data_IF_643675640147
#
_entry.id   IF_643675640147
#
_cell.length_a   1.000
_cell.length_b   1.000
_cell.length_c   1.000
_cell.angle_alpha   90.00
_cell.angle_beta   90.00
_cell.angle_gamma   90.00
#
_symmetry.space_group_name_H-M   'P 1'
#
loop_
_entity.id
_entity.type
_entity.pdbx_description
1 polymer ?
#
# COMPACT_ATOMS: atom_id res chain seq x y z
N UNK A 1 -8.38 -43.89 10.33
CA UNK A 1 -9.77 -44.12 10.79
C UNK A 1 -10.56 -42.84 11.37
N UNK A 2 -11.17 -42.21 11.46
CA UNK A 2 -11.49 -40.78 12.58
C UNK A 2 -10.15 -39.94 12.61
N UNK A 3 -10.30 -38.50 12.64
CA UNK A 3 -11.55 -37.67 12.92
C UNK A 3 -10.91 -36.30 13.21
N UNK A 4 -11.77 -35.23 12.58
CA UNK A 4 -11.45 -34.03 12.55
C UNK A 4 -10.73 -33.19 12.18
N UNK A 5 -11.88 -32.21 10.89
CA UNK A 5 -11.60 -30.78 10.62
C UNK A 5 -11.90 -30.36 12.07
N UNK A 6 -10.92 -29.07 12.52
CA UNK A 6 -11.36 -27.79 13.28
C UNK A 6 -10.86 -26.27 12.04
N UNK A 7 -11.94 -25.77 11.30
CA UNK A 7 -11.83 -24.99 10.67
C UNK A 7 -11.71 -24.02 11.65
N UNK A 8 -10.89 -23.02 12.35
CA UNK A 8 -10.81 -21.65 12.94
C UNK A 8 -11.13 -21.16 11.81
N UNK A 9 -11.98 -20.02 12.36
CA UNK A 9 -13.04 -18.91 12.06
C UNK A 9 -12.10 -18.16 10.99
N UNK A 10 -11.38 -17.75 10.03
CA UNK A 10 -10.76 -16.83 10.52
C UNK A 10 -11.64 -15.71 9.46
N UNK A 11 -11.24 -14.57 9.43
CA UNK A 11 -12.09 -13.42 9.72
C UNK A 11 -12.75 -13.18 8.16
N UNK A 12 -13.94 -13.21 7.90
CA UNK A 12 -14.46 -12.23 6.69
C UNK A 12 -14.32 -11.01 6.61
N UNK A 13 -13.10 -10.90 5.99
CA UNK A 13 -12.93 -9.42 4.76
C UNK A 13 -14.05 -9.60 4.23
N UNK A 14 -15.39 -8.80 4.80
CA UNK A 14 -16.27 -8.64 3.78
C UNK A 14 -15.40 -7.77 2.93
N UNK A 15 -15.89 -8.54 1.72
CA UNK A 15 -15.70 -8.09 0.22
C UNK A 15 -16.27 -6.86 -0.35
N UNK A 16 -15.70 -5.81 0.01
CA UNK A 16 -15.72 -4.80 -0.63
C UNK A 16 -15.95 -4.86 -2.41
N UNK A 17 -16.85 -5.58 -3.00
CA UNK A 17 -16.65 -6.34 -4.19
C UNK A 17 -17.74 -5.18 -4.41
N UNK A 18 -17.48 -4.05 -4.59
CA UNK A 18 -18.09 -2.98 -5.94
C UNK A 18 -16.64 -1.93 -6.09
N UNK A 19 -15.95 -2.55 -6.66
CA UNK A 19 -15.38 -1.59 -7.65
C UNK A 19 -16.74 -0.60 -8.73
N UNK A 20 -16.10 0.63 -8.77
CA UNK A 20 -17.15 1.02 -9.05
C UNK A 20 -16.56 1.20 -11.24
N UNK A 21 -17.69 0.74 -11.79
CA UNK A 21 -18.19 0.14 -12.94
C UNK A 21 -17.37 1.54 -14.02
N UNK A 22 -16.33 1.92 -13.56
CA UNK A 22 -16.43 3.04 -14.92
C UNK A 22 -16.33 3.04 -16.56
N UNK A 23 -17.81 2.89 -16.55
CA UNK A 23 -18.15 2.13 -18.15
C UNK A 23 -18.02 3.56 -18.38
N UNK A 24 -16.82 4.70 -19.28
CA UNK A 24 -16.66 5.74 -19.45
C UNK A 24 -15.82 5.45 -21.15
N UNK A 25 -16.73 5.58 -22.14
CA UNK A 25 -16.52 6.02 -23.51
C UNK A 25 -15.45 6.93 -23.65
N UNK A 26 -14.16 6.55 -23.27
CA UNK A 26 -13.18 7.44 -24.17
C UNK A 26 -11.61 6.70 -23.73
N UNK A 27 -11.09 6.95 -24.80
CA UNK A 27 -9.31 6.51 -25.22
C UNK A 27 -8.73 7.64 -24.57
N UNK A 28 -8.89 7.73 -23.45
CA UNK A 28 -7.96 8.80 -22.58
C UNK A 28 -7.07 8.07 -22.11
N UNK A 29 -6.57 6.68 -22.27
CA UNK A 29 -5.45 6.12 -21.70
C UNK A 29 -5.27 5.83 -20.20
N UNK A 30 -7.03 6.08 -19.78
CA UNK A 30 -7.08 5.23 -17.90
C UNK A 30 -6.45 4.22 -18.16
N UNK A 31 -5.43 3.87 -17.24
CA UNK A 31 -5.81 2.31 -16.33
C UNK A 31 -5.69 1.98 -14.99
N UNK A 32 -7.05 1.01 -14.70
CA UNK A 32 -7.08 0.76 -13.39
C UNK A 32 -6.05 0.45 -12.30
N UNK A 33 -6.11 0.73 -10.80
CA UNK A 33 -5.28 0.44 -10.18
C UNK A 33 -4.69 -1.25 -10.13
N UNK A 34 -5.76 -1.75 -10.07
CA UNK A 34 -5.66 -3.50 -10.23
C UNK A 34 -4.44 -3.41 -11.76
N UNK A 35 -5.26 -2.94 -12.31
CA UNK A 35 -4.43 -3.35 -14.04
C UNK A 35 -3.13 -3.07 -13.89
N UNK A 36 -2.68 -1.55 -13.38
CA UNK A 36 -1.09 -1.14 -12.79
C UNK A 36 -0.97 -2.12 -11.59
N UNK A 37 -1.01 -2.23 -10.93
CA UNK A 37 -1.05 -3.69 -9.76
C UNK A 37 -0.36 -4.74 -10.52
N UNK A 38 -1.11 -5.36 -11.43
CA UNK A 38 -1.26 -6.55 -12.19
C UNK A 38 0.39 -6.58 -13.03
N UNK A 39 0.34 -4.92 -13.84
CA UNK A 39 1.54 -4.54 -14.66
C UNK A 39 2.67 -4.70 -13.95
N UNK A 40 3.01 -3.71 -13.10
CA UNK A 40 4.09 -3.83 -11.80
C UNK A 40 4.16 -4.97 -11.41
N UNK A 41 3.40 -5.78 -11.31
CA UNK A 41 3.67 -7.12 -10.62
C UNK A 41 3.81 -6.79 -8.73
N UNK A 42 3.17 -5.69 -8.25
CA UNK A 42 2.88 -5.30 -6.71
C UNK A 42 1.74 -6.14 -6.04
N UNK A 43 2.12 -7.01 -4.86
CA UNK A 43 1.35 -7.43 -4.27
C UNK A 43 0.84 -7.11 -3.07
N UNK A 44 -0.29 -7.28 -2.14
CA UNK A 44 -0.04 -6.15 -0.76
C UNK A 44 0.87 -6.28 -0.03
N UNK A 45 1.18 -5.21 1.40
CA UNK A 45 2.34 -5.01 1.80
C UNK A 45 1.56 -5.97 3.10
N UNK A 46 2.52 -6.82 3.80
CA UNK A 46 2.44 -8.02 4.59
C UNK A 46 2.96 -7.15 5.89
N UNK A 47 3.22 -6.78 5.98
CA UNK A 47 4.69 -6.03 7.41
C UNK A 47 5.14 -5.02 6.43
N UNK A 48 5.47 -4.05 7.49
CA UNK A 48 6.25 -2.95 7.57
C UNK A 48 7.97 -2.82 7.32
N UNK A 49 7.97 -3.95 7.32
CA UNK A 49 9.54 -4.42 6.79
C UNK A 49 9.09 -4.50 4.95
N UNK A 50 8.33 -4.74 4.88
CA UNK A 50 8.21 -5.20 3.18
C UNK A 50 8.53 -3.95 2.32
N UNK A 51 8.59 -2.67 3.22
CA UNK A 51 8.55 -1.03 3.25
C UNK A 51 10.02 -1.21 3.38
N UNK A 52 10.54 -1.39 4.20
CA UNK A 52 12.17 -1.20 4.27
C UNK A 52 12.70 -1.30 2.95
N UNK A 53 13.56 -0.11 2.46
CA UNK A 53 14.39 0.18 1.59
C UNK A 53 15.86 -0.09 1.99
N UNK A 54 16.70 -0.75 2.25
CA UNK A 54 17.95 -0.83 2.43
C UNK A 54 18.99 0.41 1.14
N UNK A 55 19.96 0.60 2.18
CA UNK A 55 20.84 1.86 1.56
C UNK A 55 19.95 3.25 0.90
N UNK A 56 18.34 3.56 1.32
CA UNK A 56 18.09 4.56 0.69
C UNK A 56 18.46 5.79 1.18
N UNK A 57 19.15 6.22 2.47
CA UNK A 57 20.17 7.27 2.40
C UNK A 57 21.51 6.44 2.38
N UNK A 58 22.41 8.02 2.11
CA UNK A 58 23.94 7.84 1.78
C UNK A 58 24.51 7.85 3.49
N UNK A 59 23.78 8.51 4.46
CA UNK A 59 24.18 8.95 5.80
C UNK A 59 23.30 8.38 6.62
N UNK A 60 23.23 8.69 7.86
CA UNK A 60 22.16 9.14 9.32
C UNK A 60 22.30 10.62 9.46
N UNK A 61 22.78 11.58 8.78
CA UNK A 61 22.66 12.86 8.55
C UNK A 61 21.81 13.52 7.39
N UNK A 62 21.59 12.59 6.35
CA UNK A 62 21.29 12.68 5.49
C UNK A 62 19.58 12.61 5.89
N UNK A 63 19.23 11.42 6.10
CA UNK A 63 18.18 10.84 7.13
C UNK A 63 17.65 12.10 8.27
N UNK A 64 18.20 12.27 9.17
CA UNK A 64 18.06 13.65 10.18
C UNK A 64 17.31 14.49 9.25
N UNK A 65 18.09 15.46 8.40
CA UNK A 65 18.08 16.22 7.78
C UNK A 65 16.70 16.41 7.22
N UNK A 66 16.41 15.46 6.39
CA UNK A 66 15.18 15.27 5.87
C UNK A 66 13.95 14.90 6.89
N UNK A 67 14.08 14.31 7.96
CA UNK A 67 13.34 14.21 8.94
C UNK A 67 13.35 15.92 9.43
N UNK A 68 13.99 16.44 10.22
CA UNK A 68 13.68 17.89 10.55
C UNK A 68 12.84 18.95 9.66
N UNK A 69 12.87 18.92 8.26
CA UNK A 69 12.94 19.33 7.12
C UNK A 69 11.25 19.18 7.25
N UNK A 70 10.85 18.01 7.00
CA UNK A 70 9.84 17.16 7.06
C UNK A 70 8.70 17.42 8.27
N UNK A 71 9.13 18.22 9.84
CA UNK A 71 8.43 17.80 10.61
C UNK A 71 8.26 19.50 10.69
N UNK A 72 9.13 20.01 10.21
CA UNK A 72 8.93 21.86 10.28
C UNK A 72 7.77 21.96 9.06
N UNK A 73 7.72 21.46 7.82
CA UNK A 73 6.89 21.94 7.38
C UNK A 73 5.72 21.15 7.19
N UNK A 74 5.51 20.04 7.94
CA UNK A 74 4.17 19.71 8.68
C UNK A 74 3.55 20.68 9.75
N UNK A 75 4.39 20.88 10.63
CA UNK A 75 4.10 22.09 11.79
C UNK A 75 3.78 23.37 11.13
N UNK A 76 3.94 24.34 10.55
CA UNK A 76 3.98 25.38 9.44
C UNK A 76 2.91 25.56 9.05
N UNK A 77 2.02 24.49 8.74
CA UNK A 77 0.75 24.30 8.64
C UNK A 77 -0.36 24.32 9.69
N UNK A 78 -0.03 24.05 10.97
CA UNK A 78 -0.62 24.47 12.46
C UNK A 78 -0.71 25.81 12.60
N UNK A 79 -0.07 26.60 12.48
CA UNK A 79 0.06 27.99 12.42
C UNK A 79 -0.78 28.94 12.26
#
# INVERSE_FOLDING_TARGET
>A
MALGETIAQTMEVKAMTSSPNHDQPGDDGYVSTEELARRQGVGPIESVEDLAQPDLWESDEEYEDFLADLYASRRAGLA
#
